data_IF_778652388661
#
_entry.id   IF_778652388661
#
_cell.length_a   1.000
_cell.length_b   1.000
_cell.length_c   1.000
_cell.angle_alpha   90.00
_cell.angle_beta   90.00
_cell.angle_gamma   90.00
#
_symmetry.space_group_name_H-M   'P 1'
#
loop_
_entity.id
_entity.type
_entity.pdbx_description
1 polymer ?
#
# COMPACT_ATOMS: atom_id res chain seq x y z
N UNK A 1 -18.80 23.10 -34.08
CA UNK A 1 -19.31 21.77 -33.01
C UNK A 1 -18.64 22.44 -31.75
N UNK A 2 -19.29 22.44 -31.11
CA UNK A 2 -18.45 22.77 -29.60
C UNK A 2 -17.91 21.71 -28.67
N UNK A 3 -16.48 21.14 -28.65
CA UNK A 3 -16.60 20.19 -27.92
C UNK A 3 -17.16 19.81 -26.18
N UNK A 4 -17.65 18.63 -26.52
CA UNK A 4 -18.27 17.92 -25.21
C UNK A 4 -17.34 17.74 -24.24
N UNK A 5 -16.77 18.24 -23.55
CA UNK A 5 -15.65 18.21 -22.39
C UNK A 5 -16.75 17.41 -21.26
N UNK A 6 -16.25 15.81 -21.45
CA UNK A 6 -16.56 15.15 -20.20
C UNK A 6 -16.90 15.50 -19.14
N UNK A 7 -17.83 15.52 -18.45
CA UNK A 7 -18.02 16.33 -17.59
C UNK A 7 -17.90 15.29 -16.41
N UNK A 8 -16.90 14.85 -15.66
CA UNK A 8 -16.95 13.62 -14.47
C UNK A 8 -17.35 14.39 -13.41
N UNK A 9 -18.45 13.17 -12.62
CA UNK A 9 -18.97 13.53 -11.58
C UNK A 9 -18.00 12.51 -10.71
N UNK A 10 -18.23 12.95 -9.52
CA UNK A 10 -17.84 12.14 -8.36
C UNK A 10 -18.61 12.25 -7.40
N UNK A 11 -19.89 11.45 -6.68
CA UNK A 11 -20.67 11.98 -5.14
C UNK A 11 -19.57 10.90 -4.54
N UNK A 12 -19.33 11.51 -3.15
CA UNK A 12 -18.68 10.76 -2.33
C UNK A 12 -20.13 10.54 -0.95
N UNK A 13 -20.43 9.55 -0.34
CA UNK A 13 -20.98 9.91 1.07
C UNK A 13 -20.37 8.54 2.12
N UNK A 14 -19.63 9.85 3.24
CA UNK A 14 -19.30 8.98 4.07
C UNK A 14 -20.95 9.10 5.10
N UNK A 15 -20.35 8.24 6.53
CA UNK A 15 -21.40 8.02 7.94
C UNK A 15 -20.30 7.61 8.81
N UNK A 16 -20.58 8.60 10.00
CA UNK A 16 -19.93 7.88 11.24
C UNK A 16 -21.18 7.10 11.91
N UNK A 17 -20.45 6.29 13.43
CA UNK A 17 -21.42 6.11 13.99
C UNK A 17 -22.21 6.46 14.75
N UNK A 18 -22.36 7.47 14.90
CA UNK A 18 -22.92 8.68 15.79
C UNK A 18 -24.38 9.50 14.57
N UNK A 19 -24.15 8.58 13.46
CA UNK A 19 -24.95 8.78 12.94
C UNK A 19 -25.24 9.85 11.81
N UNK A 20 -24.19 10.60 12.07
CA UNK A 20 -24.08 11.86 10.99
C UNK A 20 -23.92 11.44 9.36
N UNK A 21 -23.73 12.61 8.45
CA UNK A 21 -24.05 12.11 7.15
C UNK A 21 -23.44 13.07 6.38
N UNK A 22 -22.42 12.63 5.55
CA UNK A 22 -21.54 14.02 4.96
C UNK A 22 -21.70 13.38 3.08
N UNK A 23 -22.36 14.19 2.37
CA UNK A 23 -22.04 13.50 0.91
C UNK A 23 -21.14 15.07 0.40
N UNK A 24 -20.42 14.53 -0.33
CA UNK A 24 -19.40 15.63 -1.20
C UNK A 24 -19.84 15.43 -2.41
N UNK A 25 -19.81 16.68 -3.29
CA UNK A 25 -20.60 16.21 -5.06
C UNK A 25 -19.68 17.17 -5.57
N UNK A 26 -18.29 16.61 -6.37
CA UNK A 26 -17.66 17.22 -7.49
C UNK A 26 -18.03 16.78 -8.70
N UNK A 27 -18.52 18.36 -9.45
CA UNK A 27 -18.71 17.65 -11.22
C UNK A 27 -17.51 18.62 -11.96
N UNK A 28 -17.87 18.43 -13.30
CA UNK A 28 -16.32 19.05 -14.10
C UNK A 28 -15.41 18.52 -14.60
N UNK A 29 -14.42 19.31 -14.83
CA UNK A 29 -13.27 18.93 -14.46
C UNK A 29 -11.83 18.63 -13.52
N UNK A 30 -12.26 17.20 -13.22
CA UNK A 30 -11.49 16.85 -12.17
C UNK A 30 -9.94 16.21 -12.36
N UNK A 31 -8.96 17.05 -11.55
CA UNK A 31 -7.91 17.11 -11.85
C UNK A 31 -6.97 16.69 -10.99
N UNK A 32 -5.58 16.36 -10.38
CA UNK A 32 -4.72 16.41 -9.56
C UNK A 32 -4.93 17.36 -8.37
N UNK A 33 -4.93 18.54 -8.54
CA UNK A 33 -5.10 19.67 -7.62
C UNK A 33 -6.11 19.23 -6.58
N UNK A 34 -7.90 19.14 -7.47
CA UNK A 34 -9.05 19.09 -6.35
C UNK A 34 -8.71 17.16 -6.17
N UNK A 35 -8.10 16.28 -6.33
CA UNK A 35 -7.58 15.39 -5.75
C UNK A 35 -7.11 15.11 -4.47
N UNK A 36 -6.25 15.96 -4.89
CA UNK A 36 -5.54 16.74 -3.35
C UNK A 36 -6.26 17.36 -2.21
N UNK A 37 -7.02 18.57 -3.11
CA UNK A 37 -7.96 19.46 -1.72
C UNK A 37 -9.13 18.20 -1.16
N UNK A 38 -9.29 17.44 -2.02
CA UNK A 38 -10.38 16.56 -1.37
C UNK A 38 -9.39 15.37 -0.10
N UNK A 39 -8.49 14.84 -0.31
CA UNK A 39 -7.49 14.43 0.67
C UNK A 39 -7.01 15.32 1.88
N UNK A 40 -6.59 16.74 1.57
CA UNK A 40 -6.99 17.61 2.88
C UNK A 40 -7.80 17.38 3.42
N UNK A 41 -9.03 17.90 2.41
CA UNK A 41 -10.01 17.76 3.48
C UNK A 41 -10.78 16.81 4.03
N UNK A 42 -10.51 15.69 3.83
CA UNK A 42 -10.91 14.31 4.26
C UNK A 42 -10.12 13.69 5.39
N UNK A 43 -8.71 14.28 5.70
CA UNK A 43 -7.88 14.01 6.93
C UNK A 43 -8.47 15.38 7.52
N UNK A 44 -8.37 16.49 7.45
CA UNK A 44 -9.19 17.55 8.53
C UNK A 44 -10.94 17.10 8.93
N UNK A 45 -11.46 16.53 8.21
CA UNK A 45 -13.46 15.90 8.63
C UNK A 45 -12.40 14.89 9.20
N UNK A 46 -11.50 13.98 9.06
CA UNK A 46 -11.26 12.66 10.17
C UNK A 46 -11.35 12.43 11.53
N UNK A 47 -11.30 14.11 11.73
CA UNK A 47 -10.80 14.42 13.28
C UNK A 47 -10.22 13.45 14.17
N UNK A 48 -9.48 12.46 14.19
CA UNK A 48 -8.97 11.56 15.26
C UNK A 48 -10.10 10.51 15.36
N UNK A 49 -10.47 9.92 14.73
CA UNK A 49 -11.66 8.51 14.86
C UNK A 49 -11.06 7.78 13.53
N UNK A 50 -10.82 6.15 13.99
CA UNK A 50 -9.81 5.15 13.83
C UNK A 50 -10.93 4.37 12.17
N UNK A 51 -11.76 4.97 11.84
CA UNK A 51 -13.01 3.79 11.09
C UNK A 51 -12.53 4.28 9.82
N UNK A 52 -12.36 3.77 9.21
CA UNK A 52 -12.72 2.67 7.64
C UNK A 52 -12.54 3.56 6.10
N UNK A 53 -12.62 4.82 6.13
CA UNK A 53 -13.23 5.63 4.98
C UNK A 53 -11.93 5.25 4.04
N UNK A 54 -11.92 4.18 3.56
CA UNK A 54 -10.55 4.18 2.73
C UNK A 54 -10.98 4.51 1.50
N UNK A 55 -11.28 5.63 0.21
CA UNK A 55 -10.92 5.79 -0.77
C UNK A 55 -10.71 5.25 -2.18
N UNK A 56 -11.16 4.60 -2.89
CA UNK A 56 -9.77 3.08 -3.63
C UNK A 56 -8.99 4.02 -4.15
N UNK A 57 -9.15 5.28 -4.42
CA UNK A 57 -7.81 6.05 -4.78
C UNK A 57 -6.39 6.69 -4.34
N UNK A 58 -7.17 6.78 -3.44
CA UNK A 58 -6.09 7.14 -1.80
C UNK A 58 -5.17 5.90 -1.54
N UNK A 59 -6.43 4.78 -1.39
CA UNK A 59 -5.86 3.35 -1.33
C UNK A 59 -4.79 2.73 -2.51
N UNK A 60 -5.17 2.97 -3.23
CA UNK A 60 -4.37 2.76 -4.63
C UNK A 60 -2.90 2.96 -4.49
N UNK A 61 -2.94 4.92 -4.05
CA UNK A 61 -1.87 5.20 -3.87
C UNK A 61 -0.74 4.84 -2.77
N UNK A 62 -1.20 4.64 -1.96
CA UNK A 62 -0.91 4.01 -0.25
C UNK A 62 -0.34 3.06 -0.40
N UNK A 63 -1.31 1.70 -0.87
CA UNK A 63 -0.74 0.08 -1.56
C UNK A 63 0.61 0.82 -2.46
N UNK A 64 0.97 1.56 -3.54
CA UNK A 64 1.80 1.54 -4.31
C UNK A 64 2.93 2.50 -3.38
N UNK A 65 2.93 3.05 -2.59
CA UNK A 65 4.17 3.45 -1.96
C UNK A 65 4.44 3.20 -0.94
N UNK A 66 3.40 1.72 -0.44
CA UNK A 66 4.08 0.76 0.20
C UNK A 66 5.08 -0.02 -0.38
N UNK A 67 4.00 -0.83 -1.42
CA UNK A 67 5.40 -1.71 -2.29
C UNK A 67 6.45 -0.93 -2.50
N UNK A 68 7.40 0.52 -2.97
CA UNK A 68 8.38 1.01 -3.25
C UNK A 68 8.62 1.10 -1.83
N UNK A 69 8.36 1.48 -1.16
CA UNK A 69 9.14 1.24 0.48
C UNK A 69 9.60 -0.22 0.82
N UNK A 70 8.97 -1.15 0.72
CA UNK A 70 9.06 -2.36 0.98
C UNK A 70 10.33 -2.90 0.31
N UNK A 71 9.81 -2.70 -1.29
CA UNK A 71 11.45 -2.62 -2.45
C UNK A 71 12.65 -2.00 -1.96
N UNK A 72 12.35 -0.81 -1.90
CA UNK A 72 13.89 0.01 -1.35
C UNK A 72 14.69 -0.57 -0.17
N UNK A 73 13.66 -0.35 1.02
CA UNK A 73 14.46 -0.62 2.41
C UNK A 73 14.34 -1.91 2.98
N UNK A 74 13.53 -3.16 3.07
CA UNK A 74 13.41 -4.70 3.09
C UNK A 74 13.22 -5.07 1.75
N UNK A 75 14.72 -5.36 0.98
CA UNK A 75 14.68 -5.96 -0.26
C UNK A 75 15.09 -7.75 0.23
N UNK A 76 15.45 -8.10 0.90
CA UNK A 76 15.68 -9.42 2.12
C UNK A 76 15.40 -9.40 3.60
N UNK A 77 15.21 -10.38 3.65
CA UNK A 77 15.05 -10.56 5.14
C UNK A 77 13.30 -10.53 5.80
N UNK A 78 13.00 -10.40 6.70
CA UNK A 78 12.13 -10.47 7.34
C UNK A 78 11.59 -8.98 8.09
N UNK A 79 10.72 -8.35 7.92
CA UNK A 79 9.82 -6.97 8.40
C UNK A 79 8.65 -7.38 8.63
N UNK A 80 7.74 -6.17 10.14
CA UNK A 80 6.80 -6.11 10.83
C UNK A 80 6.04 -4.57 10.55
N UNK A 81 4.89 -4.99 10.62
CA UNK A 81 4.45 -3.86 9.91
C UNK A 81 4.46 -2.32 10.82
N UNK A 82 5.44 -2.33 12.03
CA UNK A 82 6.24 -0.96 12.44
C UNK A 82 7.23 -0.60 11.62
N UNK A 83 8.19 -1.27 11.38
CA UNK A 83 9.81 -0.80 10.57
C UNK A 83 9.27 -0.40 9.30
N UNK A 84 7.86 -0.60 8.77
CA UNK A 84 7.55 -0.43 6.99
C UNK A 84 6.41 0.99 7.86
N UNK A 85 6.08 1.40 8.61
CA UNK A 85 5.58 2.28 9.11
C UNK A 85 7.07 3.70 9.25
N UNK A 86 7.73 3.32 9.77
CA UNK A 86 9.12 3.95 10.05
C UNK A 86 9.49 4.56 8.94
N UNK A 87 9.69 3.64 8.14
CA UNK A 87 10.27 3.45 6.73
C UNK A 87 9.32 4.56 5.67
N UNK A 88 8.34 4.35 5.73
CA UNK A 88 6.89 5.15 5.35
C UNK A 88 7.48 6.80 5.17
N UNK A 89 7.26 6.72 6.26
CA UNK A 89 7.20 8.36 7.06
C UNK A 89 8.52 8.98 6.83
N UNK A 90 9.54 8.05 6.76
CA UNK A 90 11.15 8.48 6.56
C UNK A 90 11.22 8.88 5.56
N UNK A 91 10.63 7.94 4.35
CA UNK A 91 10.34 8.32 2.96
C UNK A 91 9.23 9.37 2.56
N UNK A 92 8.27 9.46 2.64
CA UNK A 92 7.68 10.56 2.67
C UNK A 92 7.24 11.52 2.89
N UNK A 93 7.54 11.67 4.46
CA UNK A 93 6.69 12.01 5.41
C UNK A 93 5.54 12.57 5.98
N UNK A 94 4.73 11.62 5.42
CA UNK A 94 3.80 11.22 5.24
C UNK A 94 2.79 10.57 6.56
N UNK A 95 1.68 10.62 7.58
CA UNK A 95 1.56 10.01 8.48
C UNK A 95 0.81 8.53 8.26
N UNK A 96 1.22 7.67 8.87
CA UNK A 96 0.44 5.96 8.46
C UNK A 96 0.82 5.64 9.74
N UNK A 97 -1.21 5.43 9.63
CA UNK A 97 -1.18 4.19 11.27
C UNK A 97 -0.81 3.06 11.09
N UNK A 98 -0.39 2.48 12.45
CA UNK A 98 -0.11 0.97 12.31
C UNK A 98 -1.39 -0.24 11.69
N UNK A 99 -2.53 0.20 12.18
CA UNK A 99 -3.62 -0.98 11.81
C UNK A 99 -3.59 -0.53 10.09
N UNK A 100 -3.81 0.87 9.59
CA UNK A 100 -3.12 0.93 7.92
C UNK A 100 -2.20 -0.07 7.49
N UNK A 101 -1.17 -0.08 7.85
CA UNK A 101 0.09 -0.40 7.06
C UNK A 101 -0.13 -2.19 7.20
N UNK A 102 -0.72 -2.78 9.20
CA UNK A 102 -1.16 -4.14 8.99
C UNK A 102 -2.14 -4.75 7.66
N UNK A 103 -2.85 -3.85 7.18
CA UNK A 103 -4.14 -3.98 6.52
C UNK A 103 -3.82 -4.03 5.20
N UNK A 104 -2.70 -3.30 4.35
CA UNK A 104 -2.18 -3.01 3.56
C UNK A 104 -1.08 -4.25 3.11
N UNK A 105 -0.44 -4.56 4.63
CA UNK A 105 0.50 -5.59 4.35
C UNK A 105 -0.08 -7.03 4.11
N UNK A 106 -1.28 -7.17 4.67
CA UNK A 106 -2.12 -8.58 4.70
C UNK A 106 -2.71 -8.22 3.38
N UNK A 107 -2.78 -7.34 2.60
CA UNK A 107 -3.52 -7.14 1.23
C UNK A 107 -2.66 -7.61 0.36
N UNK A 108 -1.37 -7.17 0.43
CA UNK A 108 -0.17 -7.29 -0.40
C UNK A 108 0.58 -8.71 -0.31
N UNK A 109 -0.03 -9.64 0.72
CA UNK A 109 0.50 -11.04 1.06
C UNK A 109 -0.50 -11.67 0.24
N UNK A 110 -1.82 -11.22 0.16
CA UNK A 110 -3.22 -12.11 -0.47
C UNK A 110 -2.93 -12.15 -1.83
N UNK A 111 -2.25 -11.07 -2.14
CA UNK A 111 -1.60 -10.77 -3.86
C UNK A 111 -0.46 -11.41 -4.35
N UNK A 112 0.03 -11.97 -3.55
CA UNK A 112 1.09 -13.14 -3.85
C UNK A 112 2.58 -11.96 -3.76
N UNK A 113 2.01 -10.67 -3.29
CA UNK A 113 3.95 -9.50 -3.35
C UNK A 113 4.31 -10.47 -2.10
N UNK A 114 4.42 -10.85 -1.16
CA UNK A 114 4.48 -11.01 0.17
C UNK A 114 4.40 -12.39 0.75
N UNK A 115 5.03 -13.08 1.60
CA UNK A 115 5.18 -14.00 2.11
C UNK A 115 4.78 -13.08 3.12
N UNK A 116 3.93 -13.53 4.68
CA UNK A 116 3.43 -13.20 5.47
C UNK A 116 3.65 -14.77 6.58
N UNK A 117 4.22 -14.23 7.68
CA UNK A 117 4.78 -15.64 8.81
C UNK A 117 4.49 -15.71 9.90
N UNK A 118 4.04 -15.85 10.83
CA UNK A 118 3.33 -16.29 12.49
C UNK A 118 2.07 -15.71 12.56
N UNK A 119 1.27 -14.95 13.31
CA UNK A 119 -0.20 -14.83 13.95
C UNK A 119 -0.48 -14.21 15.19
N UNK A 120 -1.11 -13.57 15.36
CA UNK A 120 -1.15 -12.05 16.25
C UNK A 120 -0.50 -10.81 16.53
N UNK A 121 0.47 -10.68 17.63
CA UNK A 121 1.32 -9.80 17.36
C UNK A 121 2.86 -10.18 16.82
N UNK A 122 2.96 -11.32 16.18
CA UNK A 122 4.28 -12.15 15.71
C UNK A 122 4.12 -11.45 14.38
N UNK A 123 3.35 -11.58 14.10
CA UNK A 123 3.22 -11.39 12.37
C UNK A 123 4.76 -10.60 11.64
N UNK A 124 5.19 -10.86 10.60
CA UNK A 124 6.51 -10.76 10.09
C UNK A 124 6.06 -10.88 8.72
N UNK A 125 6.55 -10.13 7.99
CA UNK A 125 6.28 -10.02 6.27
C UNK A 125 8.36 -10.19 5.81
N UNK A 126 7.92 -10.94 4.20
CA UNK A 126 9.18 -10.70 3.34
C UNK A 126 8.58 -10.64 2.31
N UNK A 127 9.64 -10.24 1.03
CA UNK A 127 9.21 -9.92 -0.33
C UNK A 127 9.46 -11.55 -1.24
N UNK A 128 8.01 -11.74 -1.54
CA UNK A 128 7.75 -13.12 -1.92
C UNK A 128 9.38 -13.73 -3.01
N UNK A 129 9.28 -12.94 -4.23
CA UNK A 129 10.58 -12.56 -4.76
C UNK A 129 11.38 -11.36 -4.23
N UNK A 130 12.54 -11.68 -3.63
CA UNK A 130 13.60 -10.55 -3.13
C UNK A 130 13.67 -9.76 -4.49
N UNK A 131 13.88 -8.31 -4.26
CA UNK A 131 14.28 -7.42 -5.29
C UNK A 131 15.99 -7.33 -5.48
N UNK A 132 16.68 -7.90 -6.13
CA UNK A 132 17.99 -7.07 -6.13
C UNK A 132 18.00 -6.41 -6.71
N UNK A 133 18.42 -5.10 -6.07
CA UNK A 133 18.46 -3.92 -7.11
C UNK A 133 19.28 -3.91 -7.26
N UNK A 134 19.90 -4.73 -8.67
CA UNK A 134 20.91 -4.72 -9.29
C UNK A 134 20.85 -2.79 -10.21
N UNK A 135 22.08 -2.33 -9.55
CA UNK A 135 22.57 -1.78 -10.45
C UNK A 135 23.42 -1.83 -11.76
N UNK A 136 22.21 -1.63 -13.17
CA UNK A 136 22.51 -2.17 -14.26
C UNK A 136 22.54 -3.70 -14.59
N UNK A 137 21.67 -4.16 -15.57
CA UNK A 137 21.66 -5.08 -16.93
C UNK A 137 21.66 -6.57 -17.06
N UNK A 138 20.56 -7.22 -17.39
CA UNK A 138 20.02 -8.23 -18.60
C UNK A 138 20.50 -9.66 -17.55
N UNK A 139 18.97 -10.12 -17.56
CA UNK A 139 18.58 -11.79 -17.40
C UNK A 139 19.05 -12.53 -16.36
N UNK A 140 18.52 -13.45 -16.07
CA UNK A 140 17.03 -13.89 -16.33
C UNK A 140 16.51 -14.74 -15.05
N UNK A 141 15.34 -15.08 -14.48
CA UNK A 141 15.02 -15.95 -13.12
C UNK A 141 14.67 -17.30 -14.24
N UNK A 142 15.54 -18.78 -13.99
CA UNK A 142 15.22 -19.98 -14.22
C UNK A 142 14.42 -20.04 -13.26
N UNK A 143 13.68 -21.21 -13.82
CA UNK A 143 12.64 -21.60 -12.79
C UNK A 143 12.82 -22.71 -11.95
N UNK A 144 12.43 -23.01 -10.10
CA UNK A 144 12.87 -23.98 -9.92
C UNK A 144 12.68 -25.65 -10.24
N UNK A 145 13.40 -26.64 -9.98
CA UNK A 145 13.29 -27.53 -10.13
C UNK A 145 13.72 -28.15 -8.45
N UNK A 146 13.29 -28.97 -8.03
CA UNK A 146 12.64 -29.71 -6.38
C UNK A 146 14.34 -31.05 -6.34
N UNK A 147 14.58 -31.38 -7.30
CA UNK A 147 15.19 -32.43 -6.92
C UNK A 147 17.18 -32.50 -7.30
N UNK A 148 17.11 -31.44 -6.25
CA UNK A 148 18.78 -31.61 -5.77
C UNK A 148 18.94 -31.91 -4.45
N UNK A 149 18.21 -32.55 -3.78
CA UNK A 149 18.34 -33.25 -2.50
C UNK A 149 20.00 -33.94 -2.37
N UNK A 150 20.86 -33.81 -2.53
CA UNK A 150 22.47 -35.17 -2.39
C UNK A 150 22.98 -34.00 -1.24
N UNK A 151 23.05 -34.87 -0.24
CA UNK A 151 23.82 -35.05 0.89
C UNK A 151 24.97 -36.00 0.69
N UNK A 152 26.50 -35.79 0.80
CA UNK A 152 26.93 -36.76 0.86
C UNK A 152 28.14 -35.98 1.73
N UNK A 153 28.52 -35.71 3.08
CA UNK A 153 30.07 -36.25 3.40
C UNK A 153 31.49 -35.44 3.22
N UNK A 154 31.54 -34.99 4.38
CA UNK A 154 33.23 -34.61 4.55
C UNK A 154 34.23 -35.54 4.17
N UNK A 155 35.72 -34.44 3.99
CA UNK A 155 36.69 -35.47 4.66
C UNK A 155 37.06 -34.35 5.51
#
# INVERSE_FOLDING_TARGET
MSPQISRRKIKLELTNDDGDRLILIMEGRIDREKLMQLADFLDLYSGSHNEGTNHPLIEGSKVAKLSRVITKYFPLGFFSSRDVVEAYIAEYHEPLSLSTASTYLARLADRGFLERHGSGNNIRYKLLQPYIIEKSNQYYPKTFSEDSYNIPHYP
#
